data_IF_167770946878
#
_entry.id   IF_167770946878
#
_cell.length_a   1.000
_cell.length_b   1.000
_cell.length_c   1.000
_cell.angle_alpha   90.00
_cell.angle_beta   90.00
_cell.angle_gamma   90.00
#
_symmetry.space_group_name_H-M   'P 1'
#
loop_
_entity.id
_entity.type
_entity.pdbx_description
1 polymer ?
#
# COMPACT_ATOMS: atom_id res chain seq x y z
N UNK A 1 -9.79 7.01 4.36
CA UNK A 1 -8.56 6.08 3.47
C UNK A 1 -8.71 5.93 2.51
N UNK A 2 -7.68 5.87 1.64
CA UNK A 2 -7.74 6.06 0.05
C UNK A 2 -7.62 4.88 -0.27
N UNK A 3 -8.85 4.34 -1.65
CA UNK A 3 -8.20 3.24 -1.66
C UNK A 3 -7.98 3.30 -2.98
N UNK A 4 -7.39 1.74 -3.33
CA UNK A 4 -6.23 2.03 -5.09
C UNK A 4 -7.31 0.89 -6.03
N UNK A 5 -6.68 0.56 -6.97
CA UNK A 5 -6.76 -0.75 -7.70
C UNK A 5 -5.89 -1.59 -8.61
N UNK A 6 -6.03 -2.38 -8.98
CA UNK A 6 -4.81 -2.46 -10.18
C UNK A 6 -4.29 -1.66 -10.79
N UNK A 7 -2.94 -1.22 -11.16
CA UNK A 7 -2.88 -0.33 -11.91
C UNK A 7 -2.23 1.58 -11.35
N UNK A 8 -2.69 1.29 -9.96
CA UNK A 8 -2.62 2.30 -9.57
C UNK A 8 -0.45 2.61 -8.88
N UNK A 9 -0.13 3.37 -9.22
CA UNK A 9 0.83 3.59 -8.02
C UNK A 9 0.67 3.92 -6.68
N UNK A 10 1.37 3.45 -5.78
CA UNK A 10 1.58 3.59 -4.09
C UNK A 10 2.54 3.89 -3.53
N UNK A 11 3.43 4.45 -2.39
CA UNK A 11 4.20 4.75 -2.23
C UNK A 11 3.87 3.96 -0.54
N UNK A 12 5.08 3.33 0.17
CA UNK A 12 5.21 2.53 1.36
C UNK A 12 4.91 3.39 2.34
N UNK A 13 4.51 3.77 3.17
CA UNK A 13 4.47 4.63 4.17
C UNK A 13 5.48 4.81 5.19
N UNK A 14 6.38 3.51 4.81
CA UNK A 14 7.27 3.18 6.22
C UNK A 14 8.94 3.19 5.31
N UNK A 15 8.40 3.87 3.95
CA UNK A 15 9.29 3.76 3.56
C UNK A 15 9.25 4.84 2.04
N UNK A 16 9.54 6.63 2.71
CA UNK A 16 8.89 7.25 1.78
C UNK A 16 9.79 7.45 0.56
N UNK A 17 9.49 7.42 -0.85
CA UNK A 17 10.20 8.06 -1.98
C UNK A 17 10.00 6.20 -2.46
N UNK A 18 9.83 5.23 -2.27
CA UNK A 18 9.70 3.68 -2.47
C UNK A 18 8.12 3.42 -3.24
N UNK A 19 7.91 3.80 -4.34
CA UNK A 19 6.78 3.57 -5.03
C UNK A 19 6.55 2.18 -5.74
N UNK A 20 5.58 1.56 -6.00
CA UNK A 20 5.43 0.28 -6.63
C UNK A 20 3.85 0.47 -6.98
N UNK A 21 3.86 0.08 -7.79
CA UNK A 21 2.31 -0.46 -8.78
C UNK A 21 1.67 -1.57 -7.99
N UNK A 22 0.28 -1.24 -7.51
CA UNK A 22 -0.55 -2.23 -7.14
C UNK A 22 -0.54 -3.32 -8.38
N UNK A 23 -0.59 -4.72 -7.69
CA UNK A 23 -0.61 -5.79 -9.05
C UNK A 23 -1.95 -6.34 -8.84
N UNK A 24 -2.67 -6.23 -7.50
CA UNK A 24 -4.03 -6.78 -7.65
C UNK A 24 -4.61 -6.37 -5.75
N UNK A 25 -5.50 -6.55 -5.17
CA UNK A 25 -6.34 -6.41 -4.05
C UNK A 25 -7.53 -7.28 -3.74
N UNK A 26 -7.06 -7.37 -2.45
CA UNK A 26 -7.91 -8.67 -1.30
C UNK A 26 -8.29 -8.11 -0.15
N UNK A 27 -9.41 -8.35 0.50
CA UNK A 27 -9.76 -8.33 1.58
C UNK A 27 -8.73 -8.46 2.88
N UNK A 28 -7.88 -7.59 3.30
CA UNK A 28 -6.85 -8.04 4.37
C UNK A 28 -7.36 -8.15 5.85
N UNK A 29 -7.29 -9.40 6.09
CA UNK A 29 -7.74 -10.31 6.79
C UNK A 29 -6.87 -10.38 8.41
N UNK A 30 -5.93 -9.84 8.42
CA UNK A 30 -5.02 -10.14 9.59
C UNK A 30 -4.87 -8.98 10.35
N UNK A 31 -5.46 -8.04 10.30
CA UNK A 31 -5.46 -6.98 11.29
C UNK A 31 -6.55 -6.55 12.12
N UNK A 32 -6.65 -7.84 13.15
CA UNK A 32 -7.23 -7.63 13.95
C UNK A 32 -7.69 -6.52 15.29
N UNK A 33 -7.00 -5.81 15.10
CA UNK A 33 -6.74 -4.37 15.69
C UNK A 33 -7.77 -2.86 15.10
N UNK A 34 -7.80 -3.54 14.02
CA UNK A 34 -8.43 -2.80 13.41
C UNK A 34 -10.08 -2.55 12.90
N UNK A 35 -10.94 -1.62 13.80
CA UNK A 35 -12.35 -1.87 13.26
C UNK A 35 -13.39 -1.79 12.08
N UNK A 36 -12.36 -1.60 11.19
CA UNK A 36 -12.76 -1.20 9.91
C UNK A 36 -12.15 -2.27 8.82
N UNK A 37 -13.01 -2.72 7.97
CA UNK A 37 -12.90 -3.41 6.66
C UNK A 37 -11.60 -2.78 5.79
N UNK A 38 -10.32 -2.94 5.46
CA UNK A 38 -9.84 -2.70 4.94
C UNK A 38 -9.26 -3.34 3.89
N UNK A 39 -8.07 -3.10 2.34
CA UNK A 39 -7.87 -4.00 1.68
C UNK A 39 -5.82 -3.80 1.87
N UNK A 40 -5.73 -5.37 1.21
CA UNK A 40 -4.47 -5.65 1.01
C UNK A 40 -3.97 -5.29 -1.06
N UNK A 41 -2.76 -4.87 -0.77
CA UNK A 41 -2.25 -4.63 -2.37
C UNK A 41 -1.44 -5.30 -2.48
N UNK A 42 -0.78 -6.23 -3.66
CA UNK A 42 -0.38 -6.79 -3.99
C UNK A 42 0.81 -5.82 -4.60
N UNK A 43 2.26 -6.26 -3.66
CA UNK A 43 2.95 -5.39 -4.80
C UNK A 43 4.15 -6.57 -5.06
N UNK A 44 5.47 -5.63 -6.13
CA UNK A 44 6.60 -6.48 -6.08
C UNK A 44 7.74 -5.48 -4.96
N UNK A 45 8.24 -6.38 -4.32
CA UNK A 45 9.17 -5.86 -3.43
C UNK A 45 10.59 -5.68 -3.81
N UNK A 46 11.89 -4.72 -3.66
CA UNK A 46 13.07 -4.25 -4.04
C UNK A 46 13.77 -5.73 -4.65
N UNK A 47 13.13 -6.85 -3.81
CA UNK A 47 14.05 -7.90 -4.24
C UNK A 47 13.58 -8.98 -5.28
N UNK A 48 11.97 -8.09 -5.82
CA UNK A 48 11.50 -8.82 -7.25
C UNK A 48 10.56 -9.68 -6.75
N UNK A 49 10.46 -9.97 -5.37
CA UNK A 49 9.44 -10.80 -4.94
C UNK A 49 7.87 -10.26 -4.70
N UNK A 50 6.66 -11.07 -5.06
CA UNK A 50 5.53 -10.50 -4.81
C UNK A 50 4.78 -11.05 -3.12
N UNK A 51 4.39 -9.56 -2.85
CA UNK A 51 3.86 -9.89 -1.05
C UNK A 51 2.48 -8.51 -1.15
N UNK A 52 2.04 -8.86 -0.05
CA UNK A 52 1.00 -8.11 0.26
C UNK A 52 1.17 -7.20 1.17
N UNK A 53 0.96 -5.90 1.10
CA UNK A 53 0.45 -4.66 2.10
C UNK A 53 -0.85 -4.56 2.77
N UNK A 54 -1.06 -4.23 3.51
CA UNK A 54 -2.08 -3.64 4.39
C UNK A 54 -2.38 -1.91 3.89
N UNK A 55 -3.76 -1.64 3.91
CA UNK A 55 -3.93 -0.09 3.37
C UNK A 55 -3.23 0.61 4.17
N UNK A 56 -3.07 0.30 5.48
CA UNK A 56 -2.77 1.21 7.09
C UNK A 56 -0.79 1.40 6.30
N UNK A 57 -0.57 0.53 5.36
CA UNK A 57 1.03 0.44 4.99
C UNK A 57 1.82 1.07 4.00
N UNK A 58 0.15 2.10 3.29
CA UNK A 58 0.47 2.43 1.73
C UNK A 58 0.15 3.85 1.93
N UNK A 59 0.26 4.88 1.41
CA UNK A 59 -0.18 6.15 0.86
C UNK A 59 0.06 6.53 -0.72
N UNK A 60 -0.89 7.60 -1.12
CA UNK A 60 -0.89 8.07 -2.18
C UNK A 60 1.05 8.26 -2.55
N UNK A 61 1.67 8.24 -3.85
CA UNK A 61 3.45 9.05 -3.91
C UNK A 61 2.99 10.58 -3.41
N UNK A 62 4.10 11.11 -2.63
CA UNK A 62 4.78 12.34 -2.31
C UNK A 62 3.55 12.70 -1.11
N UNK A 63 2.59 12.10 -0.83
CA UNK A 63 1.93 12.27 0.61
C UNK A 63 3.14 13.00 1.49
N UNK A 64 3.80 12.45 1.88
CA UNK A 64 4.96 12.84 3.00
C UNK A 64 6.00 13.69 2.33
N UNK A 65 5.93 14.56 1.36
CA UNK A 65 6.91 15.52 1.05
C UNK A 65 6.92 16.58 1.86
N UNK A 66 8.03 17.11 2.72
CA UNK A 66 7.97 18.29 3.56
C UNK A 66 7.11 19.57 3.20
N UNK A 67 7.25 19.70 1.58
CA UNK A 67 7.06 20.86 0.93
C UNK A 67 5.82 21.13 0.33
N UNK A 68 4.95 19.97 0.49
CA UNK A 68 3.83 19.40 -0.11
C UNK A 68 2.43 19.72 0.69
#
# INVERSE_FOLDING_TARGET
MDTFKAGDIIEHRLMPGFTMPVLGTRDCETDSGRPEPHLAYKITDPDGNEDWLCAWDVQKPGQNLPWS
#
